data_IF_509842443091
#
_entry.id   IF_509842443091
#
_cell.length_a   1.000
_cell.length_b   1.000
_cell.length_c   1.000
_cell.angle_alpha   90.00
_cell.angle_beta   90.00
_cell.angle_gamma   90.00
#
_symmetry.space_group_name_H-M   'P 1'
#
loop_
_entity.id
_entity.type
_entity.pdbx_description
1 polymer ?
#
# COMPACT_ATOMS: atom_id res chain seq x y z
N UNK A 1 12.09 15.31 -9.35
CA UNK A 1 10.09 15.36 -9.63
C UNK A 1 9.56 14.07 -10.21
N UNK A 2 8.74 13.32 -9.67
CA UNK A 2 8.46 12.36 -10.06
C UNK A 2 7.37 12.00 -11.22
N UNK A 3 7.85 11.61 -12.28
CA UNK A 3 7.39 11.48 -13.47
C UNK A 3 6.05 10.72 -13.66
N UNK A 4 5.98 9.91 -12.40
CA UNK A 4 4.58 8.54 -12.52
C UNK A 4 3.46 9.48 -12.33
N UNK A 5 3.58 10.74 -11.54
CA UNK A 5 1.86 11.38 -11.45
C UNK A 5 1.49 12.30 -12.46
N UNK A 6 1.71 11.98 -13.38
CA UNK A 6 1.38 12.41 -14.69
C UNK A 6 0.80 12.18 -16.63
N UNK A 7 1.83 10.66 -16.16
CA UNK A 7 1.20 10.14 -17.36
C UNK A 7 -0.38 9.67 -17.62
N UNK A 8 -0.99 9.81 -18.21
CA UNK A 8 -2.05 9.10 -18.49
C UNK A 8 -2.71 8.02 -18.55
N UNK A 9 -1.39 7.31 -19.30
CA UNK A 9 -1.24 6.25 -19.35
C UNK A 9 0.31 5.54 -19.37
N UNK A 10 0.65 4.18 -18.71
CA UNK A 10 1.66 3.71 -18.42
C UNK A 10 1.87 2.33 -18.58
N UNK A 11 2.99 1.99 -18.35
CA UNK A 11 3.24 0.40 -17.88
C UNK A 11 4.32 0.34 -16.84
N UNK A 12 4.30 -0.23 -15.77
CA UNK A 12 5.11 -0.41 -14.95
C UNK A 12 5.20 -1.97 -14.97
N UNK A 13 6.86 -2.09 -15.08
CA UNK A 13 7.61 -3.93 -15.18
C UNK A 13 8.74 -3.86 -13.95
N UNK A 14 9.03 -4.91 -13.94
CA UNK A 14 9.74 -5.58 -13.04
C UNK A 14 9.43 -5.19 -11.45
N UNK A 15 7.95 -5.60 -11.40
CA UNK A 15 7.30 -5.05 -10.38
C UNK A 15 7.42 -6.55 -8.92
N UNK A 16 6.93 -5.81 -7.87
CA UNK A 16 5.99 -6.94 -6.71
C UNK A 16 4.89 -6.45 -6.34
N UNK A 17 4.30 -6.49 -6.61
CA UNK A 17 2.34 -6.13 -6.11
C UNK A 17 1.52 -6.82 -5.01
N UNK A 18 1.48 -6.03 -3.81
CA UNK A 18 0.69 -6.34 -3.15
C UNK A 18 -0.79 -5.83 -3.50
N UNK A 19 -1.80 -6.71 -4.22
CA UNK A 19 -2.81 -5.84 -4.62
C UNK A 19 -3.74 -5.75 -3.21
N UNK A 20 -3.87 -6.22 -2.08
CA UNK A 20 -4.25 -6.92 -1.09
C UNK A 20 -6.01 -7.03 -1.63
N UNK A 21 -5.70 -7.98 -2.81
CA UNK A 21 -6.93 -8.54 -3.15
C UNK A 21 -7.02 -10.09 -2.97
N UNK A 22 -7.84 -11.05 -2.54
CA UNK A 22 -8.12 -12.27 -1.99
C UNK A 22 -7.40 -13.42 -3.43
N UNK A 23 -6.27 -13.77 -3.33
CA UNK A 23 -5.75 -14.78 -4.14
C UNK A 23 -5.16 -15.64 -3.78
N UNK A 24 -5.40 -16.10 -2.62
CA UNK A 24 -4.58 -16.98 -1.91
C UNK A 24 -3.09 -17.13 -1.34
N UNK A 25 -2.62 -15.75 -1.68
CA UNK A 25 -1.23 -15.03 -0.84
C UNK A 25 -1.79 -13.77 -0.06
N UNK A 26 -0.53 -14.15 0.51
CA UNK A 26 -0.39 -12.75 1.81
C UNK A 26 -0.44 -11.42 1.24
N UNK A 27 -1.52 -10.73 1.59
CA UNK A 27 -1.45 -9.11 0.87
C UNK A 27 -1.45 -9.34 -0.52
N UNK A 28 -2.25 -10.27 -1.29
CA UNK A 28 -2.69 -11.02 -2.31
C UNK A 28 -1.44 -10.40 -3.23
N UNK A 29 -0.29 -10.90 -2.79
CA UNK A 29 1.07 -10.75 -3.68
C UNK A 29 0.75 -10.80 -4.71
N UNK A 30 1.80 -10.29 -5.91
CA UNK A 30 1.73 -10.90 -7.03
C UNK A 30 3.48 -10.75 -7.42
N UNK A 31 4.47 -11.47 -7.16
CA UNK A 31 6.14 -11.35 -7.63
C UNK A 31 5.81 -11.49 -8.91
N UNK A 32 7.16 -10.33 -9.49
CA UNK A 32 7.73 -10.43 -11.06
C UNK A 32 6.31 -9.74 -11.66
N UNK A 33 5.65 -9.16 -11.47
CA UNK A 33 4.43 -8.52 -11.51
C UNK A 33 4.91 -7.41 -12.94
N UNK A 34 3.81 -7.15 -13.34
CA UNK A 34 3.69 -5.68 -14.25
C UNK A 34 1.78 -5.11 -13.95
N UNK A 35 2.34 -3.94 -14.20
CA UNK A 35 0.60 -3.43 -14.13
C UNK A 35 0.81 -2.25 -15.01
N UNK A 36 -0.11 -1.85 -16.04
CA UNK A 36 -0.49 -0.94 -16.92
C UNK A 36 -2.11 0.13 -16.70
N UNK A 37 -1.64 1.19 -17.08
CA UNK A 37 -3.09 1.96 -16.72
C UNK A 37 -3.25 2.49 -17.82
N UNK A 38 -4.63 2.84 -18.44
CA UNK A 38 -4.92 4.19 -19.08
C UNK A 38 -6.00 4.80 -19.01
N UNK A 39 -6.01 6.15 -19.39
CA UNK A 39 -7.23 7.31 -18.72
C UNK A 39 -6.95 7.04 -17.24
N UNK A 40 -6.42 7.13 -16.61
CA UNK A 40 -5.84 6.55 -14.95
C UNK A 40 -6.71 5.65 -14.76
N UNK A 41 -7.32 4.26 -15.35
CA UNK A 41 -7.32 3.35 -14.72
C UNK A 41 -6.88 2.30 -15.25
N UNK A 42 -6.31 1.05 -14.24
CA UNK A 42 -5.61 0.05 -14.60
C UNK A 42 -6.24 -0.80 -15.66
N UNK A 43 -5.49 -1.31 -15.90
CA UNK A 43 -6.04 -2.06 -17.23
C UNK A 43 -5.35 -3.48 -17.26
N UNK A 44 -4.41 -3.91 -17.06
CA UNK A 44 -3.94 -4.75 -16.77
C UNK A 44 -2.69 -5.09 -14.90
N UNK A 45 -3.11 -5.89 -14.26
CA UNK A 45 -2.16 -6.16 -12.73
C UNK A 45 -2.01 -8.05 -13.06
N UNK A 46 -0.85 -8.29 -13.15
CA UNK A 46 -0.40 -9.65 -13.16
C UNK A 46 0.95 -10.01 -13.08
N UNK A 47 1.34 -11.35 -13.28
CA UNK A 47 2.56 -11.72 -13.76
C UNK A 47 2.90 -10.89 -15.16
N UNK A 48 4.46 -10.51 -14.92
CA UNK A 48 4.85 -9.66 -16.18
C UNK A 48 5.39 -10.48 -17.79
N UNK A 49 5.34 -12.02 -16.94
CA UNK A 49 5.26 -13.24 -18.45
C UNK A 49 4.03 -13.44 -19.04
N UNK A 50 2.71 -12.98 -18.57
CA UNK A 50 1.23 -13.15 -18.95
C UNK A 50 1.26 -11.86 -20.26
N UNK A 51 2.30 -10.75 -20.11
CA UNK A 51 2.25 -9.72 -21.34
C UNK A 51 2.77 -10.29 -22.29
N UNK A 52 1.88 -9.89 -23.85
CA UNK A 52 2.39 -10.04 -24.97
C UNK A 52 3.53 -9.04 -25.39
N UNK A 53 4.18 -9.15 -26.11
CA UNK A 53 5.21 -8.37 -26.64
C UNK A 53 4.34 -6.84 -27.48
N UNK A 54 3.10 -7.40 -28.46
CA UNK A 54 2.27 -6.20 -28.89
C UNK A 54 1.87 -5.72 -27.47
N UNK A 55 1.20 -6.05 -26.65
CA UNK A 55 1.02 -4.83 -25.55
C UNK A 55 1.90 -4.31 -24.92
N UNK A 56 3.09 -4.64 -24.86
CA UNK A 56 4.42 -4.10 -24.30
C UNK A 56 4.59 -2.58 -25.64
N UNK A 57 4.35 -3.04 -26.30
CA UNK A 57 5.08 -1.94 -27.98
C UNK A 57 4.11 -0.52 -27.43
N UNK A 58 3.06 -1.34 -26.98
CA UNK A 58 1.76 0.31 -27.17
C UNK A 58 2.55 1.16 -25.81
N UNK A 59 3.12 0.81 -25.18
CA UNK A 59 3.77 1.42 -23.96
C UNK A 59 5.02 1.49 -24.11
N UNK A 60 5.58 3.01 -24.96
CA UNK A 60 6.79 2.93 -25.37
C UNK A 60 8.04 3.54 -24.23
N UNK A 61 7.33 4.17 -23.20
CA UNK A 61 7.96 4.58 -22.01
C UNK A 61 7.65 3.56 -20.81
N UNK A 62 8.06 2.18 -21.12
CA UNK A 62 8.03 1.00 -19.35
C UNK A 62 8.80 1.90 -18.60
N UNK A 63 7.99 1.88 -16.97
CA UNK A 63 9.13 2.11 -16.15
C UNK A 63 9.20 0.80 -15.25
N UNK A 64 10.40 0.88 -15.36
CA UNK A 64 11.13 -0.32 -14.27
C UNK A 64 11.48 0.38 -12.82
N UNK A 65 10.71 -0.82 -12.03
CA UNK A 65 10.23 -0.76 -10.81
C UNK A 65 11.66 -1.33 -9.81
N UNK A 66 12.45 -2.06 -10.78
CA UNK A 66 13.68 -2.61 -10.71
C UNK A 66 13.35 -3.60 -9.17
N UNK A 67 12.49 -4.02 -8.71
CA UNK A 67 12.02 -5.19 -8.18
C UNK A 67 11.09 -4.71 -6.81
N UNK A 68 10.86 -3.44 -6.85
CA UNK A 68 9.98 -2.57 -5.39
C UNK A 68 9.12 -3.19 -5.74
N UNK A 69 8.51 -3.53 -4.27
CA UNK A 69 6.75 -3.46 -4.15
C UNK A 69 6.42 -1.78 -4.24
N UNK A 70 4.83 -2.30 -5.04
CA UNK A 70 3.96 -1.38 -5.57
C UNK A 70 2.69 -1.94 -4.61
N UNK A 71 1.61 -1.66 -3.79
CA UNK A 71 0.70 -1.10 -3.03
C UNK A 71 -0.15 -0.15 -3.26
N UNK A 72 -1.95 -0.47 -2.93
CA UNK A 72 -2.07 0.77 -3.36
C UNK A 72 -1.87 1.99 -2.34
N UNK A 73 -2.42 3.41 -2.94
CA UNK A 73 -2.22 3.94 -1.99
C UNK A 73 -2.50 4.09 -0.54
N UNK A 74 -1.99 4.71 0.37
CA UNK A 74 -2.53 4.55 1.61
C UNK A 74 -3.44 5.82 1.83
N UNK A 75 -5.14 5.05 2.60
CA UNK A 75 -5.90 6.49 2.73
C UNK A 75 -5.69 6.44 4.48
N UNK A 76 -5.91 8.00 4.29
CA UNK A 76 -5.57 8.49 5.89
C UNK A 76 -6.94 9.10 6.52
N UNK A 77 -7.95 8.13 7.15
CA UNK A 77 -9.14 8.65 7.57
C UNK A 77 -9.05 9.54 8.55
N UNK A 78 -8.29 9.63 9.41
CA UNK A 78 -8.02 9.70 11.04
C UNK A 78 -6.74 10.10 11.59
N UNK A 79 -5.48 11.16 11.01
CA UNK A 79 -4.59 11.47 12.16
C UNK A 79 -4.71 12.78 13.43
N UNK A 80 -3.52 12.52 14.12
CA UNK A 80 -3.66 12.99 14.89
C UNK A 80 -2.10 14.11 14.63
N UNK A 81 -2.15 14.84 14.01
CA UNK A 81 -0.96 15.06 13.64
C UNK A 81 -0.12 15.95 14.43
N UNK A 82 -0.57 16.19 15.79
CA UNK A 82 0.29 16.36 16.99
C UNK A 82 -0.01 15.77 18.55
N UNK A 83 1.05 15.15 18.64
CA UNK A 83 0.36 14.33 19.84
C UNK A 83 2.40 14.28 20.61
N UNK A 84 2.16 14.03 21.64
CA UNK A 84 3.31 13.19 22.77
C UNK A 84 2.88 12.07 23.30
N UNK A 85 4.71 11.78 22.88
CA UNK A 85 4.77 10.51 23.54
C UNK A 85 3.98 8.79 22.44
N UNK A 86 4.04 7.84 22.62
CA UNK A 86 4.08 6.62 22.28
C UNK A 86 2.98 5.67 22.54
N UNK A 87 2.08 5.29 21.74
CA UNK A 87 1.17 4.63 21.96
C UNK A 87 1.23 3.01 21.22
N UNK A 88 1.92 2.79 20.36
CA UNK A 88 2.16 1.45 20.03
C UNK A 88 2.25 0.63 21.00
N UNK A 89 2.50 0.15 22.08
CA UNK A 89 2.46 -0.59 22.99
C UNK A 89 0.64 -1.25 23.20
N UNK A 90 0.34 0.16 23.23
CA UNK A 90 -1.31 -0.38 23.78
C UNK A 90 -2.18 -0.68 22.37
N UNK A 91 -1.42 -0.40 21.32
CA UNK A 91 -2.15 -1.01 19.97
C UNK A 91 -1.45 -2.78 19.80
N UNK A 92 -0.73 -3.18 20.09
CA UNK A 92 -0.38 -4.55 20.67
C UNK A 92 -1.41 -4.94 21.82
N UNK A 93 -1.33 -4.26 22.98
CA UNK A 93 -2.05 -4.79 23.72
C UNK A 93 -3.78 -5.29 23.02
N UNK A 94 -3.99 -4.35 22.05
CA UNK A 94 -5.65 -4.55 21.18
C UNK A 94 -5.19 -5.62 20.18
N UNK A 95 -4.40 -5.75 19.60
CA UNK A 95 -3.90 -7.47 18.66
C UNK A 95 -4.12 -8.54 20.05
N UNK A 96 -3.70 -8.76 21.04
CA UNK A 96 -3.61 -9.36 21.97
C UNK A 96 -5.17 -9.67 22.46
N UNK A 97 -6.10 -8.58 22.04
CA UNK A 97 -7.88 -8.92 22.34
C UNK A 97 -7.65 -8.03 23.48
N UNK A 98 -6.61 -7.12 24.54
CA UNK A 98 -7.25 -6.45 25.34
C UNK A 98 -8.52 -4.97 24.94
N UNK A 99 -9.32 -4.88 25.86
CA UNK A 99 -10.07 -3.99 25.47
C UNK A 99 -9.97 -2.51 25.52
N UNK A 100 -10.26 -1.70 24.33
CA UNK A 100 -9.56 -0.13 24.94
C UNK A 100 -10.05 0.72 26.03
N UNK A 101 -11.54 -0.05 26.63
CA UNK A 101 -11.26 0.31 28.11
C UNK A 101 -10.74 -0.31 29.54
N UNK A 102 -10.44 -1.39 28.99
CA UNK A 102 -9.10 -2.08 30.49
C UNK A 102 -7.42 -1.29 29.95
N UNK A 103 -7.39 -1.00 28.57
CA UNK A 103 -6.25 0.12 28.07
C UNK A 103 -6.25 1.83 28.84
N UNK A 104 -7.41 2.13 28.72
CA UNK A 104 -8.03 3.41 29.17
C UNK A 104 -7.88 3.67 30.71
N UNK A 105 -8.63 2.55 31.29
CA UNK A 105 -8.68 2.43 32.82
C UNK A 105 -7.17 1.98 33.58
N UNK A 106 -6.30 1.34 32.87
CA UNK A 106 -4.79 1.41 33.29
C UNK A 106 -3.42 2.70 32.98
N UNK A 107 -4.44 3.67 32.22
CA UNK A 107 -3.83 4.58 32.08
C UNK A 107 -3.43 5.20 30.75
N UNK A 108 -3.71 4.08 29.41
CA UNK A 108 -3.83 4.75 28.55
C UNK A 108 -4.94 5.29 27.44
N UNK A 109 -5.06 5.57 26.70
CA UNK A 109 -5.76 5.81 25.51
C UNK A 109 -5.38 7.11 25.64
N UNK A 110 -6.25 7.74 24.44
CA UNK A 110 -5.69 9.26 24.37
C UNK A 110 -5.27 10.41 25.25
N UNK A 111 -5.37 10.02 26.39
CA UNK A 111 -5.47 10.78 27.54
C UNK A 111 -3.94 11.18 28.16
N UNK A 112 -3.24 9.47 27.21
CA UNK A 112 -1.70 9.30 27.49
C UNK A 112 -1.05 10.18 27.22
N UNK A 113 -1.28 10.65 25.67
CA UNK A 113 -0.65 12.02 25.00
C UNK A 113 -1.13 13.07 25.20
N UNK A 114 -2.34 13.04 25.92
CA UNK A 114 -2.83 15.09 25.68
C UNK A 114 -2.12 15.51 26.99
N UNK A 115 -1.48 14.55 27.81
CA UNK A 115 -1.05 15.05 28.93
C UNK A 115 0.56 14.95 29.30
N UNK A 116 1.11 14.51 28.19
CA UNK A 116 2.40 15.09 27.54
C UNK A 116 2.90 16.05 27.02
#
# INVERSE_FOLDING_TARGET
>A
MNTLTRAKDGLLINAHIASLSDNGQAYGAIENAAMAWRDGRIVFIGKQSELSLDFIKEFPEAIDAQGAWVTPALIDCHTHLVFAGNRAPEFEQRLQGISYQDISKSGGGIMSTVRQ
#
